data_IF_056807573080
#
_entry.id   IF_056807573080
#
_cell.length_a   1.000
_cell.length_b   1.000
_cell.length_c   1.000
_cell.angle_alpha   90.00
_cell.angle_beta   90.00
_cell.angle_gamma   90.00
#
_symmetry.space_group_name_H-M   'P 1'
#
loop_
_entity.id
_entity.type
_entity.pdbx_description
1 polymer ?
#
# COMPACT_ATOMS: atom_id res chain seq x y z
N UNK A 1 -13.09 18.58 6.70
CA UNK A 1 -12.34 17.74 7.64
C UNK A 1 -13.39 17.50 8.63
N UNK A 2 -12.94 16.43 9.14
CA UNK A 2 -13.24 15.65 10.86
C UNK A 2 -12.43 15.93 12.06
N UNK A 3 -12.44 15.81 13.03
CA UNK A 3 -12.03 16.08 14.66
C UNK A 3 -11.79 15.27 15.06
N UNK A 4 -10.33 14.63 15.62
CA UNK A 4 -10.48 13.76 17.00
C UNK A 4 -9.66 14.09 17.54
N UNK A 5 -10.45 13.96 18.72
CA UNK A 5 -9.65 14.46 20.48
C UNK A 5 -9.41 13.35 20.82
N UNK A 6 -8.39 13.86 21.42
CA UNK A 6 -6.89 13.00 21.98
C UNK A 6 -6.11 13.61 23.05
N UNK A 7 -5.95 13.00 24.04
CA UNK A 7 -5.66 13.52 25.30
C UNK A 7 -4.23 13.76 25.27
N UNK A 8 -3.82 14.37 26.32
CA UNK A 8 -2.50 15.15 25.79
C UNK A 8 -1.14 14.59 25.80
N UNK A 9 -1.30 13.23 26.70
CA UNK A 9 0.25 12.42 26.45
C UNK A 9 0.35 11.66 25.00
N UNK A 10 -1.11 11.41 24.18
CA UNK A 10 -1.05 11.20 23.09
C UNK A 10 -0.98 12.30 22.13
N UNK A 11 -1.24 13.25 22.73
CA UNK A 11 -0.82 14.74 21.56
C UNK A 11 0.73 15.14 21.63
N UNK A 12 1.60 14.88 22.70
CA UNK A 12 2.67 14.77 22.96
C UNK A 12 3.50 14.08 22.60
N UNK A 13 3.00 12.49 22.29
CA UNK A 13 3.48 11.73 21.61
C UNK A 13 3.11 11.66 20.05
N UNK A 14 2.54 12.61 19.21
CA UNK A 14 2.13 12.52 18.10
C UNK A 14 3.19 13.68 17.52
N UNK A 15 3.30 14.52 18.18
CA UNK A 15 4.18 16.21 18.25
C UNK A 15 5.71 15.01 18.22
N UNK A 16 6.54 14.13 18.75
CA UNK A 16 7.41 13.78 18.65
C UNK A 16 7.44 12.72 16.98
N UNK A 17 6.64 12.27 17.05
CA UNK A 17 6.57 11.11 15.94
C UNK A 17 6.40 11.82 14.88
N UNK A 18 5.63 13.08 14.66
CA UNK A 18 5.75 14.35 13.26
C UNK A 18 7.44 14.72 13.26
N UNK A 19 7.78 15.00 14.35
CA UNK A 19 9.27 15.50 14.14
C UNK A 19 10.20 14.56 13.87
N UNK A 20 10.32 13.21 14.25
CA UNK A 20 11.06 12.30 13.48
C UNK A 20 10.73 12.13 12.60
N UNK A 21 9.39 11.91 12.06
CA UNK A 21 9.45 11.34 10.68
C UNK A 21 9.41 12.66 9.76
N UNK A 22 10.03 13.91 9.86
CA UNK A 22 10.19 15.21 9.21
C UNK A 22 8.66 15.38 8.59
N UNK A 23 7.25 15.03 9.39
CA UNK A 23 6.39 14.91 8.01
C UNK A 23 6.01 16.65 8.53
N UNK A 24 4.82 17.26 7.33
CA UNK A 24 4.54 18.69 6.98
C UNK A 24 3.46 18.83 7.87
N UNK A 25 2.14 17.72 7.91
CA UNK A 25 0.96 18.09 9.18
C UNK A 25 0.89 16.65 9.77
N UNK A 26 0.23 16.57 10.86
CA UNK A 26 -0.08 16.23 11.52
C UNK A 26 -1.23 14.67 10.78
N UNK A 27 -2.39 15.17 9.71
CA UNK A 27 -2.35 14.12 8.87
C UNK A 27 -1.48 13.24 7.95
N UNK A 28 -0.31 13.92 7.32
CA UNK A 28 0.61 13.21 7.19
C UNK A 28 0.88 11.95 8.30
N UNK A 29 1.61 12.40 9.18
CA UNK A 29 1.96 11.29 10.66
C UNK A 29 0.39 10.48 10.03
N UNK A 30 -1.13 10.61 10.92
CA UNK A 30 -2.26 9.56 10.29
C UNK A 30 -2.03 8.69 9.30
N UNK A 31 -1.58 9.09 8.16
CA UNK A 31 -1.54 8.61 7.08
C UNK A 31 -0.13 7.51 6.70
N UNK A 32 0.43 7.92 7.26
CA UNK A 32 1.66 7.06 7.50
C UNK A 32 1.80 6.10 8.64
N UNK A 33 1.26 6.49 9.38
CA UNK A 33 0.74 5.08 10.43
C UNK A 33 -0.32 4.68 10.35
N UNK A 34 -1.41 5.11 9.51
CA UNK A 34 -2.45 4.08 8.80
C UNK A 34 -1.41 2.69 7.26
N UNK A 35 -1.24 3.24 7.07
CA UNK A 35 -0.15 2.63 6.39
C UNK A 35 0.61 1.62 6.49
N UNK A 36 1.90 1.95 7.62
CA UNK A 36 2.35 1.27 8.41
C UNK A 36 1.67 0.21 9.24
N UNK A 37 0.44 0.34 9.83
CA UNK A 37 -0.51 -0.59 10.39
C UNK A 37 -0.75 -1.59 9.07
N UNK A 38 -1.32 -1.04 8.05
CA UNK A 38 -1.68 -2.35 6.97
C UNK A 38 -0.84 -2.76 6.73
N UNK A 39 0.90 -2.74 6.80
CA UNK A 39 1.36 -3.43 6.30
C UNK A 39 1.94 -4.31 7.37
N UNK A 40 2.27 -3.70 8.43
CA UNK A 40 2.06 -5.18 10.01
C UNK A 40 0.77 -5.95 9.97
N UNK A 41 0.13 -5.55 9.75
CA UNK A 41 -1.46 -6.51 9.58
C UNK A 41 -1.26 -7.21 8.58
N UNK A 42 -0.53 -6.69 7.34
CA UNK A 42 -0.31 -8.03 6.39
C UNK A 42 0.45 -9.19 6.29
N UNK A 43 1.48 -8.77 7.15
CA UNK A 43 2.56 -9.60 7.43
C UNK A 43 2.25 -10.25 8.26
N UNK A 44 0.81 -10.19 9.72
CA UNK A 44 0.42 -10.97 10.48
C UNK A 44 -0.41 -11.83 9.77
N UNK A 45 -1.00 -11.40 8.77
CA UNK A 45 -2.01 -12.51 7.95
C UNK A 45 -1.78 -13.09 7.19
N UNK A 46 -0.11 -12.81 6.56
CA UNK A 46 0.22 -13.82 5.95
C UNK A 46 0.99 -14.64 6.81
N UNK A 47 1.96 -14.42 7.70
CA UNK A 47 2.28 -15.16 8.67
C UNK A 47 0.96 -16.31 9.44
N UNK A 48 0.00 -16.04 8.99
CA UNK A 48 -1.27 -16.63 9.93
C UNK A 48 -1.84 -17.69 8.19
N UNK A 49 -1.19 -17.38 6.87
CA UNK A 49 -1.67 -18.28 5.95
C UNK A 49 -0.54 -19.10 5.83
N UNK A 50 -0.86 -20.30 6.20
CA UNK A 50 -0.39 -21.57 5.79
C UNK A 50 -0.96 -21.98 4.68
N UNK A 51 -0.89 -21.67 3.46
CA UNK A 51 -1.09 -22.12 1.77
C UNK A 51 -0.73 -23.38 1.90
N UNK A 52 -1.72 -24.03 1.51
CA UNK A 52 -1.21 -25.40 1.17
C UNK A 52 -0.66 -24.89 -0.37
N UNK A 53 0.32 -26.54 -1.01
CA UNK A 53 1.19 -25.80 -3.00
C UNK A 53 0.25 -25.57 -3.47
N UNK A 54 -1.30 -25.60 -3.72
CA UNK A 54 -2.29 -26.00 -4.95
C UNK A 54 -2.63 -24.46 -4.31
N UNK A 55 -2.97 -24.02 -3.65
CA UNK A 55 -3.81 -22.61 -2.78
C UNK A 55 -2.96 -21.56 -3.42
N UNK A 56 -1.07 -21.54 -2.80
CA UNK A 56 -0.15 -20.84 -3.46
C UNK A 56 0.09 -20.87 -5.06
N UNK A 57 -0.21 -22.00 -5.50
CA UNK A 57 0.06 -22.18 -7.02
C UNK A 57 -1.41 -21.47 -7.91
N UNK A 58 -2.24 -21.45 -7.84
CA UNK A 58 -3.30 -20.42 -7.48
C UNK A 58 -3.29 -18.99 -7.42
N UNK A 59 -2.61 -18.66 -6.63
CA UNK A 59 -2.44 -17.29 -6.13
C UNK A 59 -1.26 -16.58 -6.74
N UNK A 60 -0.08 -17.89 -7.59
CA UNK A 60 0.78 -17.35 -8.39
C UNK A 60 0.67 -16.99 -9.32
N UNK A 61 0.06 -18.09 -10.29
CA UNK A 61 -1.25 -17.97 -11.49
C UNK A 61 -1.78 -16.47 -11.80
N UNK A 62 -2.70 -16.05 -11.05
CA UNK A 62 -3.69 -14.95 -10.63
C UNK A 62 -2.49 -13.37 -10.66
N UNK A 63 -1.33 -13.33 -9.90
CA UNK A 63 -0.38 -12.19 -10.02
C UNK A 63 -0.32 -12.13 -11.55
N UNK A 64 0.76 -13.85 -12.27
CA UNK A 64 1.38 -13.60 -13.51
C UNK A 64 0.09 -12.88 -14.59
N UNK A 65 -0.87 -13.53 -13.94
CA UNK A 65 -2.11 -13.52 -15.28
C UNK A 65 -2.18 -11.77 -15.33
N UNK A 66 -2.52 -10.99 -13.75
CA UNK A 66 -2.12 -9.26 -13.54
C UNK A 66 -1.14 -8.89 -14.32
N UNK A 67 -0.25 -9.67 -14.73
CA UNK A 67 1.15 -8.97 -14.65
C UNK A 67 1.28 -8.84 -16.32
N UNK A 68 0.79 -10.03 -17.08
CA UNK A 68 0.39 -10.20 -18.36
C UNK A 68 -0.42 -9.27 -19.20
N UNK A 69 -1.69 -8.88 -18.16
CA UNK A 69 -2.62 -8.13 -18.48
C UNK A 69 -2.09 -6.65 -18.45
N UNK A 70 -1.62 -6.41 -17.59
CA UNK A 70 -1.06 -4.98 -17.31
C UNK A 70 0.22 -4.62 -18.90
N UNK A 71 1.05 -5.35 -19.78
CA UNK A 71 1.94 -5.77 -20.34
C UNK A 71 1.43 -5.48 -21.58
N UNK A 72 0.08 -6.58 -21.78
CA UNK A 72 -1.03 -6.08 -22.56
C UNK A 72 -1.26 -4.59 -23.01
N UNK A 73 -1.87 -4.18 -21.74
CA UNK A 73 -2.29 -2.98 -21.91
C UNK A 73 -1.20 -1.94 -22.47
N UNK A 74 0.11 -1.76 -22.15
CA UNK A 74 0.72 -1.00 -22.24
C UNK A 74 1.01 -1.40 -24.08
N UNK A 75 1.10 -2.36 -24.51
CA UNK A 75 1.65 -2.54 -25.97
C UNK A 75 0.52 -1.99 -27.32
N UNK A 76 -0.56 -2.38 -26.67
CA UNK A 76 -1.68 -1.17 -27.26
C UNK A 76 -1.91 0.84 -27.35
N UNK A 77 -1.07 1.21 -26.49
CA UNK A 77 -0.96 2.50 -26.70
C UNK A 77 0.38 3.05 -27.51
N UNK A 78 2.01 2.26 -27.04
CA UNK A 78 2.51 2.08 -28.05
C UNK A 78 2.47 2.28 -29.83
N UNK A 79 1.01 1.18 -30.13
CA UNK A 79 1.35 0.99 -31.22
C UNK A 79 0.24 2.20 -32.11
N UNK A 80 -0.67 2.98 -31.62
CA UNK A 80 -1.62 3.82 -31.37
C UNK A 80 -0.22 5.41 -31.90
N UNK A 81 0.87 5.35 -31.33
CA UNK A 81 1.54 6.86 -31.58
C UNK A 81 2.84 6.36 -32.87
N UNK A 82 3.04 5.26 -33.62
CA UNK A 82 4.02 5.01 -34.67
C UNK A 82 3.69 4.87 -35.85
N UNK A 83 2.05 4.83 -36.08
CA UNK A 83 1.25 4.80 -37.24
C UNK A 83 0.56 6.33 -37.56
N UNK A 84 1.30 7.57 -37.10
CA UNK A 84 0.62 9.15 -37.19
C UNK A 84 1.94 9.87 -37.85
N UNK A 85 3.07 9.28 -38.77
CA UNK A 85 4.03 9.83 -39.00
C UNK A 85 4.16 10.07 -41.07
#
# INVERSE_FOLDING_TARGET
>A
MKTIAVDEDTWETIKKLKAKLDARSYDEVLRKLIEAWHLVEFDLKTEKVVLDDDEAELIINLIKDREKARERGDTHEKASQEGSL
#
